data_IF_338322018246
#
_entry.id   IF_338322018246
#
_cell.length_a   1.000
_cell.length_b   1.000
_cell.length_c   1.000
_cell.angle_alpha   90.00
_cell.angle_beta   90.00
_cell.angle_gamma   90.00
#
_symmetry.space_group_name_H-M   'P 1'
#
loop_
_entity.id
_entity.type
_entity.pdbx_description
1 polymer ?
#
# COMPACT_ATOMS: atom_id res chain seq x y z
N UNK A 1 -13.39 -30.91 -39.30
CA UNK A 1 -13.85 -31.38 -38.30
C UNK A 1 -15.49 -31.21 -38.55
N UNK A 2 -15.98 -31.93 -38.46
CA UNK A 2 -17.78 -31.80 -38.70
C UNK A 2 -18.40 -31.54 -37.78
N UNK A 3 -19.08 -30.09 -36.94
CA UNK A 3 -19.70 -29.90 -35.75
C UNK A 3 -20.92 -31.11 -35.38
N UNK A 4 -20.67 -31.61 -34.14
CA UNK A 4 -22.01 -32.74 -33.71
C UNK A 4 -23.40 -31.96 -33.56
N UNK A 5 -23.86 -30.58 -33.35
CA UNK A 5 -24.67 -30.17 -33.74
C UNK A 5 -25.06 -29.22 -34.74
N UNK A 6 -26.74 -28.62 -34.74
CA UNK A 6 -26.85 -27.81 -35.64
C UNK A 6 -26.43 -26.36 -35.19
N UNK A 7 -26.24 -25.06 -36.31
CA UNK A 7 -25.67 -24.19 -36.22
C UNK A 7 -26.26 -23.36 -34.86
N UNK A 8 -27.86 -23.76 -35.32
CA UNK A 8 -29.13 -22.91 -34.07
C UNK A 8 -28.98 -23.01 -32.92
N UNK A 9 -28.57 -24.69 -32.77
CA UNK A 9 -28.12 -25.49 -31.12
C UNK A 9 -27.04 -24.85 -30.59
N UNK A 10 -25.83 -25.30 -31.76
CA UNK A 10 -24.47 -24.45 -31.10
C UNK A 10 -24.80 -22.55 -30.86
N UNK A 11 -25.28 -22.11 -31.56
CA UNK A 11 -25.70 -20.68 -31.15
C UNK A 11 -26.47 -20.50 -29.84
N UNK A 12 -27.78 -21.35 -29.81
CA UNK A 12 -28.37 -21.40 -28.34
C UNK A 12 -27.00 -21.30 -26.89
N UNK A 13 -26.72 -22.67 -27.39
CA UNK A 13 -25.59 -23.40 -26.17
C UNK A 13 -24.55 -21.81 -26.21
N UNK A 14 -23.79 -21.97 -27.01
CA UNK A 14 -22.76 -20.49 -26.93
C UNK A 14 -23.34 -19.40 -26.44
N UNK A 15 -24.68 -18.95 -26.93
CA UNK A 15 -25.20 -17.95 -26.08
C UNK A 15 -25.57 -18.09 -24.17
N UNK A 16 -26.11 -18.99 -24.28
CA UNK A 16 -26.36 -19.83 -22.95
C UNK A 16 -24.70 -19.27 -21.91
N UNK A 17 -24.00 -20.64 -22.63
CA UNK A 17 -22.68 -20.87 -22.12
C UNK A 17 -21.82 -19.27 -22.07
N UNK A 18 -21.66 -17.92 -22.65
CA UNK A 18 -21.58 -16.86 -22.41
C UNK A 18 -21.68 -15.92 -21.62
N UNK A 19 -23.33 -16.39 -21.26
CA UNK A 19 -23.47 -15.24 -19.98
C UNK A 19 -23.80 -16.02 -18.74
N UNK A 20 -23.37 -17.37 -18.58
CA UNK A 20 -23.59 -18.02 -17.80
C UNK A 20 -21.76 -17.63 -17.00
N UNK A 21 -21.18 -17.78 -18.41
CA UNK A 21 -19.33 -17.29 -17.68
C UNK A 21 -19.33 -15.78 -17.14
N UNK A 22 -20.02 -14.89 -18.07
CA UNK A 22 -20.57 -13.52 -17.96
C UNK A 22 -20.79 -13.35 -16.17
N UNK A 23 -21.99 -14.26 -16.43
CA UNK A 23 -22.64 -13.90 -14.80
C UNK A 23 -22.09 -14.20 -13.57
N UNK A 24 -21.17 -15.39 -13.53
CA UNK A 24 -20.64 -15.90 -12.94
C UNK A 24 -19.02 -15.43 -12.48
N UNK A 25 -18.57 -14.88 -13.37
CA UNK A 25 -17.33 -13.74 -12.90
C UNK A 25 -17.76 -12.89 -12.53
N UNK A 26 -18.93 -11.72 -13.10
CA UNK A 26 -19.15 -10.29 -12.33
C UNK A 26 -19.89 -10.58 -10.81
N UNK A 27 -20.32 -12.09 -10.52
CA UNK A 27 -20.39 -11.93 -9.13
C UNK A 27 -19.16 -12.15 -8.32
N UNK A 28 -18.12 -12.53 -8.59
CA UNK A 28 -17.21 -13.45 -8.11
C UNK A 28 -15.88 -11.61 -8.16
N UNK A 29 -15.95 -10.65 -8.98
CA UNK A 29 -15.67 -9.20 -9.46
C UNK A 29 -16.08 -8.71 -8.40
N UNK A 30 -17.58 -8.76 -8.30
CA UNK A 30 -18.61 -8.01 -7.21
C UNK A 30 -18.66 -8.09 -5.96
N UNK A 31 -18.29 -9.27 -5.51
CA UNK A 31 -18.57 -9.94 -4.38
C UNK A 31 -16.80 -9.53 -3.24
N UNK A 32 -15.80 -8.62 -4.44
CA UNK A 32 -14.36 -8.57 -3.94
C UNK A 32 -14.15 -7.46 -4.71
N UNK A 33 -15.11 -6.44 -5.25
CA UNK A 33 -15.18 -5.01 -5.27
C UNK A 33 -14.51 -4.01 -4.61
N UNK A 34 -14.62 -4.04 -2.91
CA UNK A 34 -14.29 -3.37 -1.98
C UNK A 34 -12.70 -3.49 -2.11
N UNK A 35 -11.77 -4.65 -2.56
CA UNK A 35 -10.44 -4.57 -2.34
C UNK A 35 -10.10 -4.51 -4.34
N UNK A 36 -10.62 -3.79 -5.02
CA UNK A 36 -10.12 -3.16 -5.80
C UNK A 36 -9.35 -2.13 -6.06
N UNK A 37 -8.20 -2.67 -7.00
CA UNK A 37 -7.28 -1.68 -6.70
C UNK A 37 -7.44 -0.81 -8.45
N UNK A 38 -6.58 -0.09 -9.00
CA UNK A 38 -6.52 0.53 -10.25
C UNK A 38 -6.55 -0.70 -11.38
N UNK A 39 -6.98 -0.69 -12.29
CA UNK A 39 -6.86 -1.39 -13.76
C UNK A 39 -7.66 -2.95 -13.48
N UNK A 40 -8.64 -2.82 -12.70
CA UNK A 40 -9.78 -3.86 -11.58
C UNK A 40 -10.57 -3.90 -13.01
N UNK A 41 -10.97 -2.41 -13.64
CA UNK A 41 -12.21 -2.36 -14.85
C UNK A 41 -11.79 -2.66 -15.92
N UNK A 42 -10.09 -2.72 -15.80
CA UNK A 42 -9.71 -3.20 -17.71
C UNK A 42 -10.16 -4.78 -17.63
N UNK A 43 -9.46 -5.23 -16.12
CA UNK A 43 -9.83 -6.81 -15.72
C UNK A 43 -11.04 -7.23 -16.41
N UNK A 44 -12.38 -6.42 -15.80
CA UNK A 44 -13.59 -7.21 -15.48
C UNK A 44 -13.75 -7.12 -17.40
N UNK A 45 -13.52 -5.60 -18.31
CA UNK A 45 -13.61 -6.00 -19.53
C UNK A 45 -12.66 -6.56 -20.33
N UNK A 46 -11.96 -7.06 -20.02
CA UNK A 46 -10.99 -8.05 -20.53
C UNK A 46 -11.69 -9.78 -20.50
N UNK A 47 -12.18 -9.80 -18.96
CA UNK A 47 -13.31 -10.66 -19.11
C UNK A 47 -14.56 -11.21 -19.61
N UNK A 48 -15.11 -9.71 -19.95
CA UNK A 48 -16.57 -10.04 -20.55
C UNK A 48 -16.56 -10.15 -22.01
N UNK A 49 -15.33 -9.63 -22.53
CA UNK A 49 -14.19 -10.04 -24.15
C UNK A 49 -14.01 -11.15 -24.55
N UNK A 50 -13.32 -11.80 -23.30
CA UNK A 50 -13.15 -13.26 -23.22
C UNK A 50 -14.29 -14.02 -23.70
N UNK A 51 -15.92 -13.52 -22.39
CA UNK A 51 -16.84 -14.53 -22.91
C UNK A 51 -17.33 -14.51 -24.85
N UNK A 52 -17.62 -13.19 -25.14
CA UNK A 52 -17.74 -12.91 -26.49
C UNK A 52 -17.11 -13.59 -27.09
N UNK A 53 -15.59 -13.93 -27.44
CA UNK A 53 -15.05 -14.80 -27.83
C UNK A 53 -15.53 -15.90 -27.59
N UNK A 54 -15.63 -16.29 -26.27
CA UNK A 54 -16.00 -17.99 -26.01
C UNK A 54 -17.58 -18.09 -26.99
N UNK A 55 -18.30 -17.32 -27.14
CA UNK A 55 -19.71 -17.54 -27.80
C UNK A 55 -18.79 -17.43 -29.28
N UNK A 56 -18.15 -17.23 -29.59
CA UNK A 56 -17.76 -17.59 -31.60
C UNK A 56 -17.37 -18.32 -31.38
N UNK A 57 -16.43 -18.97 -30.24
CA UNK A 57 -15.21 -20.24 -30.46
C UNK A 57 -16.56 -21.16 -30.66
N UNK A 58 -18.05 -21.45 -29.76
CA UNK A 58 -18.83 -21.99 -29.84
C UNK A 58 -19.62 -22.36 -30.83
N UNK A 59 -20.34 -21.18 -31.40
CA UNK A 59 -20.98 -20.97 -32.74
C UNK A 59 -19.99 -21.55 -33.70
N UNK A 60 -19.09 -20.98 -33.97
CA UNK A 60 -18.63 -21.61 -34.98
C UNK A 60 -17.65 -23.02 -35.01
N UNK A 61 -18.05 -23.91 -33.87
CA UNK A 61 -17.22 -24.88 -33.59
C UNK A 61 -15.77 -25.03 -34.07
N UNK A 62 -15.18 -23.65 -33.89
CA UNK A 62 -13.73 -23.66 -33.75
C UNK A 62 -12.79 -23.41 -32.65
N UNK A 63 -12.00 -24.95 -32.06
CA UNK A 63 -11.44 -25.19 -31.47
C UNK A 63 -10.57 -24.51 -30.99
N UNK A 64 -10.00 -23.99 -31.51
CA UNK A 64 -8.74 -22.91 -31.72
C UNK A 64 -9.06 -21.54 -30.46
N UNK A 65 -10.21 -21.10 -31.15
CA UNK A 65 -11.17 -19.50 -30.51
C UNK A 65 -11.46 -20.41 -28.98
N UNK A 66 -12.20 -21.45 -29.23
CA UNK A 66 -12.54 -21.95 -27.69
C UNK A 66 -11.70 -21.87 -26.75
N UNK A 67 -10.59 -22.92 -27.23
CA UNK A 67 -9.00 -22.73 -26.02
C UNK A 67 -8.67 -21.73 -25.63
N UNK A 68 -8.54 -20.75 -26.57
CA UNK A 68 -7.96 -19.48 -26.22
C UNK A 68 -9.37 -18.34 -25.26
N UNK A 69 -10.32 -18.36 -25.53
CA UNK A 69 -11.38 -18.11 -24.88
C UNK A 69 -11.20 -18.52 -23.01
N UNK A 70 -11.30 -19.78 -23.16
CA UNK A 70 -11.37 -20.76 -21.96
C UNK A 70 -10.21 -20.55 -20.90
N UNK A 71 -8.61 -20.32 -21.85
CA UNK A 71 -7.27 -20.01 -20.99
C UNK A 71 -7.38 -18.35 -20.58
N UNK A 72 -8.07 -18.05 -21.51
CA UNK A 72 -8.09 -16.24 -21.04
C UNK A 72 -9.00 -15.93 -19.96
N UNK A 73 -10.00 -16.57 -19.75
CA UNK A 73 -11.13 -16.33 -18.61
C UNK A 73 -10.43 -16.60 -17.34
N UNK A 74 -9.64 -17.82 -17.62
CA UNK A 74 -9.35 -18.65 -16.21
C UNK A 74 -8.28 -17.67 -15.74
N UNK A 75 -7.19 -17.16 -16.92
CA UNK A 75 -6.41 -16.34 -16.88
C UNK A 75 -6.41 -15.20 -15.91
N UNK A 76 -7.61 -14.36 -17.13
CA UNK A 76 -7.85 -13.49 -16.02
C UNK A 76 -8.53 -13.71 -14.64
N UNK A 77 -9.68 -14.61 -14.37
CA UNK A 77 -10.19 -14.94 -12.94
C UNK A 77 -8.93 -15.51 -11.67
N UNK A 78 -7.99 -15.99 -12.05
CA UNK A 78 -6.65 -16.49 -11.67
C UNK A 78 -5.83 -14.88 -11.41
N UNK A 79 -5.64 -14.17 -12.44
CA UNK A 79 -4.80 -12.63 -11.85
C UNK A 79 -5.70 -12.19 -11.10
N UNK A 80 -7.25 -11.76 -11.45
CA UNK A 80 -7.91 -11.12 -10.21
C UNK A 80 -8.13 -11.31 -9.12
N UNK A 81 -8.14 -12.95 -8.84
CA UNK A 81 -7.92 -13.27 -7.46
C UNK A 81 -7.04 -12.90 -6.90
N UNK A 82 -5.75 -12.78 -7.36
CA UNK A 82 -4.59 -12.95 -6.72
C UNK A 82 -4.61 -11.29 -6.59
N UNK A 83 -4.72 -10.60 -7.24
CA UNK A 83 -4.74 -9.10 -6.84
C UNK A 83 -6.00 -8.89 -5.53
N UNK A 84 -7.08 -9.12 -5.63
CA UNK A 84 -8.04 -9.19 -4.60
C UNK A 84 -7.23 -9.56 -2.93
N UNK A 85 -6.73 -10.69 -2.99
CA UNK A 85 -6.15 -11.57 -2.09
C UNK A 85 -5.31 -10.82 -1.59
N UNK A 86 -4.05 -10.16 -2.61
CA UNK A 86 -2.75 -9.08 -2.16
C UNK A 86 -3.46 -8.00 -0.60
N UNK A 87 -4.37 -7.51 -1.73
CA UNK A 87 -5.15 -6.07 -0.97
C UNK A 87 -5.83 -6.34 0.14
N UNK A 88 -6.33 -7.77 -0.02
CA UNK A 88 -7.84 -8.29 1.45
C UNK A 88 -6.32 -8.53 2.48
N UNK A 89 -5.33 -8.75 2.28
CA UNK A 89 -4.73 -9.12 3.20
C UNK A 89 -3.69 -7.98 4.01
N UNK A 90 -3.48 -7.32 3.08
CA UNK A 90 -2.48 -6.06 3.60
C UNK A 90 -3.93 -5.05 4.04
N UNK A 91 -5.25 -5.04 3.65
CA UNK A 91 -6.06 -4.29 4.53
C UNK A 91 -6.85 -4.66 6.26
N UNK A 92 -6.68 -6.37 5.59
CA UNK A 92 -6.71 -7.18 6.95
C UNK A 92 -5.47 -6.78 8.20
N UNK A 93 -4.29 -6.80 7.75
CA UNK A 93 -3.50 -6.90 8.67
C UNK A 93 -3.29 -5.07 9.53
N UNK A 94 -3.71 -4.00 8.39
CA UNK A 94 -3.48 -2.84 8.91
C UNK A 94 -4.53 -2.94 10.16
N UNK A 95 -5.72 -3.57 10.06
CA UNK A 95 -7.33 -3.81 10.79
C UNK A 95 -6.67 -4.21 12.43
N UNK A 96 -6.03 -5.32 12.21
CA UNK A 96 -5.57 -5.94 12.75
C UNK A 96 -4.79 -5.64 14.30
N UNK A 97 -4.40 -4.16 14.02
CA UNK A 97 -3.02 -3.70 14.43
C UNK A 97 -1.90 -3.75 13.95
N UNK A 98 -1.50 -4.27 12.46
CA UNK A 98 -0.19 -4.31 12.64
C UNK A 98 -0.11 -3.75 11.06
N UNK A 99 -0.31 -2.23 11.46
CA UNK A 99 -0.31 -2.00 9.86
C UNK A 99 1.25 -2.14 8.94
N UNK A 100 1.70 -2.14 7.91
CA UNK A 100 2.83 -1.78 7.63
C UNK A 100 3.39 -0.54 7.80
N UNK A 101 4.24 -0.69 8.12
CA UNK A 101 5.19 0.14 8.92
C UNK A 101 5.23 1.87 8.07
N UNK A 102 5.50 1.60 6.98
CA UNK A 102 5.90 2.48 5.59
C UNK A 102 4.47 3.63 5.20
N UNK A 103 3.23 2.67 5.67
CA UNK A 103 1.85 3.14 4.97
C UNK A 103 2.00 4.92 5.33
N UNK A 104 2.80 5.57 6.20
CA UNK A 104 2.79 6.78 6.56
C UNK A 104 3.95 7.79 5.32
N UNK A 105 4.26 6.91 4.63
CA UNK A 105 5.21 7.05 3.59
C UNK A 105 5.10 7.11 2.35
N UNK A 106 3.93 6.50 1.98
CA UNK A 106 2.86 6.20 0.42
C UNK A 106 2.00 7.47 0.75
N UNK A 107 1.89 7.72 -0.52
CA UNK A 107 0.40 8.13 -0.87
C UNK A 107 -0.61 7.55 -1.33
N UNK A 108 0.15 6.34 -2.32
CA UNK A 108 -1.37 5.51 -2.76
C UNK A 108 -0.64 3.80 -1.84
N UNK A 109 -1.29 2.60 -1.66
CA UNK A 109 -1.08 1.47 -1.17
C UNK A 109 -0.63 0.87 -2.57
N UNK A 110 0.75 0.17 -2.28
CA UNK A 110 1.12 -0.47 -3.48
C UNK A 110 0.37 -1.44 -3.99
N UNK A 111 -0.11 -2.20 -5.29
CA UNK A 111 -1.09 -2.43 -6.02
C UNK A 111 -0.09 -4.10 -6.19
N UNK A 112 -0.63 -5.23 -6.86
CA UNK A 112 -0.09 -5.91 -6.83
C UNK A 112 0.88 -6.73 -8.01
N UNK A 113 0.29 -5.74 -8.86
CA UNK A 113 1.29 -5.39 -10.13
C UNK A 113 2.45 -4.84 -9.64
N UNK A 114 3.08 -3.77 -8.75
CA UNK A 114 4.04 -3.11 -8.30
C UNK A 114 5.30 -3.56 -7.94
N UNK A 115 4.23 -4.90 -6.83
CA UNK A 115 5.07 -5.76 -5.80
C UNK A 115 5.75 -7.00 -6.87
N UNK A 116 4.60 -7.36 -8.14
CA UNK A 116 5.21 -8.79 -8.69
C UNK A 116 5.87 -8.14 -10.04
N UNK A 117 5.91 -7.32 -10.78
CA UNK A 117 6.48 -7.14 -11.69
C UNK A 117 7.24 -5.85 -11.33
N UNK A 118 8.51 -6.57 -11.13
CA UNK A 118 9.80 -5.48 -11.40
C UNK A 118 10.53 -4.77 -12.85
N UNK A 119 9.81 -5.02 -13.85
CA UNK A 119 9.95 -3.79 -14.87
C UNK A 119 8.74 -2.91 -15.06
N UNK A 120 7.96 -2.80 -13.84
CA UNK A 120 7.28 -1.38 -14.30
C UNK A 120 8.31 -0.18 -13.66
N UNK A 121 9.06 -0.29 -13.16
CA UNK A 121 10.01 0.34 -12.60
C UNK A 121 9.09 1.08 -11.38
N UNK A 122 8.18 0.81 -10.63
CA UNK A 122 7.70 1.35 -9.56
C UNK A 122 8.67 1.18 -8.20
N UNK A 123 8.38 2.25 -7.23
CA UNK A 123 8.96 2.10 -5.81
C UNK A 123 8.12 0.71 -5.01
N UNK A 124 9.18 -0.33 -4.63
CA UNK A 124 9.00 -1.39 -4.02
C UNK A 124 9.54 -1.36 -2.58
N UNK A 125 8.41 -0.85 -2.14
CA UNK A 125 7.94 -0.63 -0.96
C UNK A 125 7.23 -1.85 0.00
N UNK A 126 6.99 -2.54 -0.28
CA UNK A 126 6.63 -3.95 0.20
C UNK A 126 8.24 -4.77 0.37
N UNK A 127 8.80 -5.09 -0.26
CA UNK A 127 9.97 -5.82 -0.52
C UNK A 127 11.25 -5.11 0.22
N UNK A 128 10.86 -4.00 0.38
CA UNK A 128 11.76 -2.85 1.55
C UNK A 128 11.22 -3.47 2.79
N UNK A 129 10.05 -2.79 3.05
CA UNK A 129 8.94 -3.33 4.71
C UNK A 129 10.20 -4.66 4.72
N UNK A 130 9.67 -5.53 4.44
CA UNK A 130 10.30 -6.79 4.54
C UNK A 130 11.52 -7.44 4.92
N UNK A 131 12.44 -6.99 4.18
CA UNK A 131 13.69 -6.94 4.02
C UNK A 131 14.71 -6.12 4.93
N UNK A 132 14.03 -5.24 4.98
CA UNK A 132 15.12 -3.88 5.28
C UNK A 132 14.66 -3.60 6.94
N UNK A 133 13.01 -2.98 6.50
CA UNK A 133 12.45 -1.91 8.23
C UNK A 133 12.22 -2.93 9.12
N UNK A 134 11.86 -3.90 8.93
CA UNK A 134 10.94 -4.87 9.98
C UNK A 134 12.18 -5.51 10.37
N UNK A 135 12.66 -6.13 9.63
CA UNK A 135 14.56 -6.95 10.15
C UNK A 135 15.40 -5.78 11.10
N UNK A 136 15.26 -4.18 10.91
CA UNK A 136 16.00 -3.42 11.66
C UNK A 136 15.07 -2.77 12.78
N UNK A 137 13.86 -3.12 12.58
CA UNK A 137 13.24 -2.99 13.93
C UNK A 137 13.04 -3.85 14.96
N UNK A 138 13.24 -4.85 14.62
CA UNK A 138 13.26 -6.24 15.47
C UNK A 138 14.69 -6.52 15.40
N UNK A 139 15.99 -5.98 15.76
CA UNK A 139 17.18 -6.46 15.83
C UNK A 139 17.68 -7.81 14.39
N UNK A 140 16.90 -7.94 13.30
CA UNK A 140 17.65 -8.95 13.07
C UNK A 140 18.18 -8.66 11.78
N UNK A 141 19.08 -9.75 11.16
CA UNK A 141 20.03 -9.09 10.18
C UNK A 141 19.51 -8.74 8.75
N UNK A 142 19.92 -7.77 8.34
CA UNK A 142 19.53 -6.88 7.25
C UNK A 142 20.39 -7.29 5.78
N UNK A 143 20.36 -7.20 4.75
CA UNK A 143 20.86 -7.59 3.79
C UNK A 143 21.89 -6.47 3.44
N UNK A 144 22.91 -6.80 2.71
CA UNK A 144 23.89 -5.23 2.69
C UNK A 144 23.36 -4.46 1.57
N UNK A 145 21.96 -4.47 0.55
CA UNK A 145 21.43 -3.93 -0.29
C UNK A 145 20.78 -2.78 0.40
N UNK A 146 21.04 -2.83 2.55
CA UNK A 146 19.88 -2.17 2.33
C UNK A 146 21.36 -1.23 3.34
N UNK A 147 22.09 -1.09 3.20
CA UNK A 147 23.10 -0.42 4.16
C UNK A 147 23.51 1.15 3.84
N UNK A 148 22.66 1.63 2.48
CA UNK A 148 22.90 3.01 2.35
C UNK A 148 21.45 3.44 1.56
N UNK A 149 21.46 4.62 1.50
CA UNK A 149 20.16 5.48 0.57
C UNK A 149 20.26 4.99 -0.62
N UNK A 150 21.58 5.26 -1.22
CA UNK A 150 21.96 4.53 -2.78
C UNK A 150 21.46 3.40 -3.14
N UNK A 151 21.71 2.25 -2.35
CA UNK A 151 21.75 1.15 -2.45
C UNK A 151 20.09 0.70 -2.47
N UNK A 152 19.41 1.49 -1.47
CA UNK A 152 17.88 1.29 -1.41
C UNK A 152 17.58 2.03 -2.38
N UNK A 153 17.68 2.68 -3.44
CA UNK A 153 17.65 3.75 -4.23
C UNK A 153 17.58 2.90 -5.43
N UNK A 154 18.60 1.85 -5.61
CA UNK A 154 19.05 1.38 -6.46
C UNK A 154 18.18 -0.43 -6.58
N UNK A 155 18.23 -1.06 -5.41
CA UNK A 155 17.13 -2.22 -5.41
C UNK A 155 15.26 -2.28 -5.34
N UNK A 156 15.19 -1.09 -4.52
CA UNK A 156 14.15 -1.03 -4.32
C UNK A 156 13.35 0.39 -5.00
N UNK A 157 14.32 1.06 -5.74
CA UNK A 157 13.50 2.03 -6.07
C UNK A 157 12.68 3.09 -5.54
N UNK A 158 13.38 3.66 -4.35
CA UNK A 158 12.90 4.25 -3.55
C UNK A 158 13.53 5.28 -3.32
N UNK A 159 13.20 6.69 -3.23
CA UNK A 159 14.38 7.97 -2.49
C UNK A 159 14.09 8.07 -1.40
N UNK A 160 14.18 7.46 -0.20
CA UNK A 160 14.35 7.41 0.75
C UNK A 160 14.68 8.99 1.50
N UNK A 161 15.65 9.77 1.11
CA UNK A 161 15.69 10.85 1.27
C UNK A 161 14.66 11.91 1.22
N UNK A 162 14.02 11.51 -0.38
CA UNK A 162 13.12 12.54 -0.76
C UNK A 162 11.55 12.13 0.36
N UNK A 163 11.58 10.66 0.46
CA UNK A 163 10.35 10.52 1.08
C UNK A 163 10.48 10.95 2.79
N UNK A 164 11.44 10.95 3.67
CA UNK A 164 11.87 10.83 4.83
C UNK A 164 11.75 12.80 4.53
N UNK A 165 11.96 13.49 3.94
CA UNK A 165 11.77 14.87 3.76
C UNK A 165 10.79 15.29 3.64
N UNK A 166 9.95 14.92 2.84
CA UNK A 166 8.78 15.22 2.43
C UNK A 166 7.68 14.45 3.65
N UNK A 167 8.04 13.46 4.17
CA UNK A 167 7.02 12.61 5.22
C UNK A 167 7.86 13.99 7.25
N UNK A 168 8.60 14.62 7.05
CA UNK A 168 9.05 15.27 8.11
C UNK A 168 8.59 17.10 7.68
N UNK A 169 8.49 17.21 6.44
CA UNK A 169 7.59 18.69 6.55
C UNK A 169 6.15 18.48 6.95
N UNK A 170 5.78 17.18 6.56
CA UNK A 170 4.33 16.85 6.76
C UNK A 170 4.16 16.97 8.13
N UNK A 171 4.85 16.37 9.11
CA UNK A 171 4.69 16.86 10.58
C UNK A 171 5.11 17.34 10.96
N UNK A 172 5.98 18.57 10.66
CA UNK A 172 5.95 20.23 10.90
C UNK A 172 5.03 20.90 10.89
N UNK A 173 4.07 20.81 9.68
CA UNK A 173 3.15 21.45 9.21
C UNK A 173 1.65 20.65 10.25
N UNK A 174 1.48 19.51 10.89
CA UNK A 174 0.66 18.90 11.42
C UNK A 174 1.02 19.63 12.57
N UNK A 175 2.34 19.76 13.58
CA UNK A 175 2.22 19.98 14.50
C UNK A 175 2.31 21.53 15.09
N UNK A 176 2.58 22.36 13.42
CA UNK A 176 2.09 23.92 13.84
C UNK A 176 0.58 23.83 14.02
N UNK A 177 -0.64 22.88 13.02
CA UNK A 177 -1.88 23.21 13.22
C UNK A 177 -2.61 22.86 14.15
N UNK A 178 -1.62 21.60 14.82
CA UNK A 178 -1.54 21.39 16.33
C UNK A 178 -1.92 22.33 17.31
N UNK A 179 -0.27 23.26 17.04
CA UNK A 179 0.00 24.56 18.35
C UNK A 179 -0.91 25.53 17.91
N UNK A 180 -1.60 25.54 16.87
CA UNK A 180 -2.42 26.90 16.66
C UNK A 180 -4.32 26.36 17.03
N UNK A 181 -4.47 25.09 17.19
CA UNK A 181 -5.63 24.50 17.58
C UNK A 181 -6.46 24.29 16.95
N UNK A 182 -5.61 24.40 15.36
CA UNK A 182 -6.72 24.08 14.04
C UNK A 182 -6.98 22.55 14.32
N UNK A 183 -6.24 21.55 15.00
CA UNK A 183 -6.38 20.52 15.38
C UNK A 183 -6.74 19.85 17.13
N UNK A 184 -7.61 20.60 17.40
CA UNK A 184 -7.80 20.93 18.79
C UNK A 184 -8.69 19.48 19.03
N UNK A 185 -9.37 18.86 18.26
CA UNK A 185 -10.77 17.71 18.44
C UNK A 185 -9.51 16.12 18.14
N UNK A 186 -9.19 15.00 18.77
CA UNK A 186 -8.94 13.55 18.42
C UNK A 186 -10.05 13.37 17.21
N UNK A 187 -10.85 13.52 17.01
CA UNK A 187 -11.92 13.51 15.30
C UNK A 187 -11.24 13.99 14.72
N UNK A 188 -10.94 15.34 14.64
CA UNK A 188 -10.26 15.81 13.77
C UNK A 188 -9.14 16.08 12.83
N UNK A 189 -8.26 15.39 14.13
CA UNK A 189 -6.56 14.95 14.26
C UNK A 189 -6.64 13.33 13.37
N UNK A 190 -8.06 12.67 13.88
CA UNK A 190 -8.11 11.01 13.51
C UNK A 190 -8.23 11.19 11.74
N UNK A 191 -9.41 11.99 11.43
CA UNK A 191 -9.61 12.35 10.15
C UNK A 191 -8.75 12.91 9.45
N UNK A 192 -7.81 14.00 9.82
CA UNK A 192 -7.02 14.51 8.86
C UNK A 192 -5.87 13.33 8.44
N UNK A 193 -5.52 12.42 9.36
CA UNK A 193 -4.48 11.47 9.17
C UNK A 193 -5.09 10.14 8.18
N UNK A 194 -6.45 10.01 8.48
CA UNK A 194 -7.01 9.00 7.45
C UNK A 194 -7.25 9.47 6.13
N UNK A 195 -7.53 10.90 5.96
CA UNK A 195 -7.09 11.63 4.76
C UNK A 195 -5.94 11.55 3.96
N UNK A 196 -4.36 11.38 4.76
CA UNK A 196 -3.23 11.44 4.35
C UNK A 196 -2.92 12.93 4.54
N UNK A 197 -3.55 13.98 4.70
CA UNK A 197 -3.67 15.38 4.75
C UNK A 197 -2.71 16.07 6.50
N UNK A 198 -2.72 14.69 6.89
CA UNK A 198 -1.64 15.23 8.17
C UNK A 198 -1.06 13.57 8.45
N UNK A 199 0.32 13.65 9.11
CA UNK A 199 1.20 12.49 9.86
C UNK A 199 1.15 12.47 11.33
N UNK A 200 1.51 11.33 11.77
CA UNK A 200 1.43 10.71 13.31
C UNK A 200 2.72 12.17 13.76
N UNK A 201 2.29 12.44 14.92
CA UNK A 201 3.27 13.44 15.16
C UNK A 201 3.60 12.97 17.12
N UNK A 202 4.56 12.99 17.46
CA UNK A 202 4.69 13.05 18.90
C UNK A 202 3.81 13.87 19.78
N UNK A 203 2.60 13.38 20.59
CA UNK A 203 1.57 14.04 21.42
C UNK A 203 2.05 13.32 22.65
N UNK A 204 1.01 13.62 23.65
CA UNK A 204 1.39 13.23 24.96
C UNK A 204 -0.14 12.17 25.07
N UNK A 205 0.13 11.45 25.30
CA UNK A 205 -1.21 10.02 25.41
C UNK A 205 -2.12 10.81 26.03
N UNK A 206 -3.56 9.87 25.51
CA UNK A 206 -4.56 10.03 26.37
C UNK A 206 -4.72 10.21 27.93
N UNK A 207 -5.56 11.36 28.04
CA UNK A 207 -5.64 11.79 29.29
C UNK A 207 -4.72 12.17 30.55
N UNK A 208 -3.39 12.66 29.80
CA UNK A 208 -2.49 13.48 30.46
C UNK A 208 -2.70 14.71 29.73
N UNK A 209 -3.37 15.65 30.98
CA UNK A 209 -3.47 17.13 30.51
C UNK A 209 -1.72 17.41 30.90
N UNK A 210 -1.14 18.30 29.97
CA UNK A 210 -0.05 19.30 29.69
C UNK A 210 0.45 19.75 31.53
N UNK A 211 -0.58 20.60 31.98
CA UNK A 211 -0.49 21.40 32.83
C UNK A 211 -0.87 20.44 33.95
N UNK A 212 -1.01 19.06 34.18
CA UNK A 212 -0.79 18.49 35.48
C UNK A 212 0.10 17.28 35.46
N UNK A 213 1.05 17.78 34.37
CA UNK A 213 2.73 17.46 34.93
C UNK A 213 3.77 18.13 35.67
N UNK A 214 3.85 17.62 36.73
CA UNK A 214 4.66 18.57 37.64
C UNK A 214 6.02 18.80 36.62
N UNK A 215 6.24 20.38 36.67
CA UNK A 215 7.05 21.36 36.07
C UNK A 215 8.76 20.68 36.14
N UNK A 216 8.99 19.96 37.21
CA UNK A 216 10.25 19.31 37.85
C UNK A 216 10.07 17.75 37.41
N UNK A 217 8.87 17.25 37.00
CA UNK A 217 9.19 15.83 36.34
C UNK A 217 9.96 15.77 35.39
N UNK A 218 10.23 14.58 35.18
CA UNK A 218 11.01 14.13 33.75
C UNK A 218 9.85 13.26 33.16
N UNK A 219 8.82 13.18 33.51
CA UNK A 219 7.46 12.20 32.79
C UNK A 219 7.36 13.33 31.40
N UNK A 220 7.45 12.54 30.07
CA UNK A 220 6.90 12.72 28.64
C UNK A 220 8.02 13.50 27.92
N UNK A 221 9.44 13.72 28.78
CA UNK A 221 10.31 15.16 28.74
C UNK A 221 10.37 14.71 27.30
N UNK A 222 10.99 13.07 26.84
CA UNK A 222 11.15 13.15 25.09
C UNK A 222 10.50 13.47 23.94
N UNK A 223 8.78 13.21 24.47
CA UNK A 223 8.11 13.43 23.69
C UNK A 223 7.19 15.01 23.68
N UNK A 224 7.81 15.44 24.77
CA UNK A 224 7.60 16.98 24.74
C UNK A 224 8.77 17.55 23.90
N UNK A 225 9.80 17.29 23.66
CA UNK A 225 10.92 17.82 23.55
C UNK A 225 10.47 17.24 21.68
N UNK A 226 10.35 16.11 21.52
CA UNK A 226 9.87 15.88 20.09
C UNK A 226 9.26 16.68 19.35
N UNK A 227 7.98 16.85 19.91
CA UNK A 227 7.22 17.81 19.55
C UNK A 227 7.05 19.24 19.26
N UNK A 228 8.39 19.88 20.06
CA UNK A 228 8.40 20.96 19.74
C UNK A 228 9.76 21.52 18.91
N UNK A 229 10.65 20.18 19.09
CA UNK A 229 11.47 20.18 18.21
C UNK A 229 11.05 20.36 16.55
N UNK A 230 10.00 19.37 16.33
CA UNK A 230 8.97 19.83 15.28
C UNK A 230 9.00 21.13 15.30
N UNK A 231 8.91 21.69 15.89
CA UNK A 231 7.96 23.61 15.48
C UNK A 231 9.13 24.27 15.41
N UNK A 232 10.32 23.97 16.19
CA UNK A 232 11.48 25.09 16.32
C UNK A 232 12.14 24.78 15.73
N UNK A 233 12.75 23.78 15.04
CA UNK A 233 14.12 23.25 14.89
C UNK A 233 13.69 23.27 13.04
N UNK A 234 15.06 23.48 12.43
CA UNK A 234 15.23 23.33 11.07
C UNK A 234 15.26 22.00 10.71
N UNK A 235 16.08 21.32 11.13
CA UNK A 235 16.36 19.79 10.27
C UNK A 235 15.73 18.98 11.44
N UNK A 236 15.63 17.69 11.01
CA UNK A 236 15.06 17.05 12.14
C UNK A 236 15.68 16.55 12.96
N UNK A 237 15.70 16.37 14.30
CA UNK A 237 16.50 15.73 15.29
C UNK A 237 16.58 14.48 15.50
N UNK A 238 17.64 13.56 16.37
CA UNK A 238 17.56 12.53 16.84
C UNK A 238 16.23 11.74 17.50
N UNK A 239 16.23 12.38 18.21
CA UNK A 239 14.33 12.79 19.29
C UNK A 239 13.33 12.74 18.40
N UNK A 240 13.45 13.50 17.39
CA UNK A 240 12.19 13.44 16.29
C UNK A 240 12.30 12.09 15.66
N UNK A 241 13.39 11.42 15.13
CA UNK A 241 13.90 10.18 14.46
C UNK A 241 13.38 9.18 15.32
N UNK A 242 13.90 8.91 16.58
CA UNK A 242 13.18 8.07 17.41
C UNK A 242 12.24 7.41 17.00
N UNK A 243 11.31 8.80 16.80
CA UNK A 243 9.88 8.32 16.82
C UNK A 243 9.32 7.93 15.59
N UNK A 244 9.92 8.24 14.75
CA UNK A 244 9.61 7.38 12.91
C UNK A 244 10.45 6.26 12.77
N UNK A 245 9.27 5.48 12.66
CA UNK A 245 9.64 3.90 12.24
C UNK A 245 10.83 3.96 11.00
N UNK A 246 10.59 4.28 9.73
CA UNK A 246 11.63 4.66 9.15
C UNK A 246 13.17 5.17 9.25
N UNK A 247 12.82 6.22 9.82
CA UNK A 247 14.43 6.73 10.48
C UNK A 247 14.85 6.27 11.69
N UNK A 248 14.13 5.42 12.25
CA UNK A 248 14.41 4.37 13.35
C UNK A 248 15.29 3.27 12.45
N UNK A 249 14.71 2.65 11.80
CA UNK A 249 15.48 1.79 10.90
C UNK A 249 16.67 1.78 10.00
N UNK A 250 16.58 3.28 9.73
CA UNK A 250 17.51 3.68 8.51
C UNK A 250 18.55 4.21 9.63
N UNK A 251 18.82 4.41 10.82
CA UNK A 251 19.78 4.64 11.73
C UNK A 251 20.05 3.18 12.31
N UNK A 252 19.26 2.31 12.75
CA UNK A 252 19.81 0.86 12.71
C UNK A 252 20.64 0.10 11.85
N UNK A 253 19.80 0.13 10.62
CA UNK A 253 21.32 -0.30 9.49
C UNK A 253 21.98 0.45 9.39
N UNK A 254 22.47 1.61 9.68
CA UNK A 254 23.48 2.46 9.56
C UNK A 254 23.55 3.02 8.24
N UNK A 255 21.99 2.95 7.40
CA UNK A 255 22.04 3.59 6.24
C UNK A 255 22.10 5.51 6.22
N UNK A 256 22.25 5.78 7.41
CA UNK A 256 22.05 7.25 7.83
C UNK A 256 22.64 7.24 8.97
N UNK A 257 23.38 8.16 9.17
CA UNK A 257 23.94 8.91 10.84
C UNK A 257 23.39 10.04 11.04
N UNK A 258 22.61 10.11 12.73
CA UNK A 258 21.96 10.64 13.50
C UNK A 258 22.53 12.28 12.94
N UNK A 259 23.65 12.49 13.23
CA UNK A 259 24.56 14.14 12.93
C UNK A 259 24.45 14.37 11.39
N UNK A 260 24.08 13.52 10.71
CA UNK A 260 23.76 14.36 9.14
C UNK A 260 22.62 13.69 8.83
N UNK A 261 22.11 13.69 9.47
CA UNK A 261 20.31 13.29 8.79
C UNK A 261 20.17 14.95 7.51
N UNK A 262 19.89 14.32 6.36
CA UNK A 262 19.59 14.99 5.42
C UNK A 262 18.27 16.00 4.85
N UNK A 263 17.66 15.92 6.03
CA UNK A 263 15.83 16.19 5.94
C UNK A 263 15.56 17.08 7.28
#
# INVERSE_FOLDING_TARGET
>A
MQAPLSERNLTIVGFLAAIAAAAFGLVVFYGRYPFAEDGTNTLIALYLSACIILFFGIRFWNIVILAFAVLSLFGVQIYAAQKFDWRENYISLAQMGQPFFLNEFIDHYPTYEEYTFAFLNAPDWVRFNNECVQPALTQNPVPPRCASSDLIQRYYRIDIVQAMREHYAKMKNTAKMVKEGKLSKRSAYAECIANKSCVTIPLLPKGVDANNIDPSSHDYIGVREAFWSLINDQRMTPLVCQQVPLCQALTNMKAITPDNMPF
#
